data_IF_819461011671
#
_entry.id   IF_819461011671
#
_cell.length_a   1.000
_cell.length_b   1.000
_cell.length_c   1.000
_cell.angle_alpha   90.00
_cell.angle_beta   90.00
_cell.angle_gamma   90.00
#
_symmetry.space_group_name_H-M   'P 1'
#
loop_
_entity.id
_entity.type
_entity.pdbx_description
1 polymer ?
#
# COMPACT_ATOMS: atom_id res chain seq x y z
N UNK A 1 12.42 -28.53 -15.65
CA UNK A 1 12.69 -27.37 -14.79
C UNK A 1 11.79 -26.45 -14.25
N UNK A 2 11.88 -26.18 -13.02
CA UNK A 2 10.63 -24.92 -12.73
C UNK A 2 11.35 -23.48 -12.76
N UNK A 3 10.51 -23.12 -13.84
CA UNK A 3 11.25 -21.58 -13.90
C UNK A 3 10.64 -20.83 -12.68
N UNK A 4 12.14 -20.36 -11.94
CA UNK A 4 11.36 -19.82 -10.51
C UNK A 4 11.00 -18.27 -11.75
N UNK A 5 9.67 -18.24 -11.04
CA UNK A 5 8.88 -17.14 -11.35
C UNK A 5 9.59 -15.67 -10.06
N UNK A 6 10.40 -14.48 -11.41
CA UNK A 6 10.67 -13.31 -11.08
C UNK A 6 9.31 -12.52 -10.00
N UNK A 7 9.65 -12.63 -8.67
CA UNK A 7 8.84 -11.81 -7.41
C UNK A 7 9.42 -10.50 -7.70
N UNK A 8 8.54 -10.05 -8.11
CA UNK A 8 8.31 -7.97 -8.24
C UNK A 8 8.19 -7.59 -6.73
N UNK A 9 9.23 -7.25 -5.69
CA UNK A 9 9.01 -6.55 -4.52
C UNK A 9 7.86 -5.29 -4.71
N UNK A 10 6.92 -5.59 -4.33
CA UNK A 10 6.13 -4.58 -4.09
C UNK A 10 6.00 -3.61 -2.43
N UNK A 11 6.59 -2.40 -2.52
CA UNK A 11 6.77 -1.89 -1.03
C UNK A 11 4.75 -1.74 -0.79
N UNK A 12 4.59 -1.81 0.47
CA UNK A 12 3.72 -1.77 1.07
C UNK A 12 4.05 -0.89 2.50
N UNK A 13 3.25 0.18 2.76
CA UNK A 13 2.99 0.89 4.14
C UNK A 13 1.69 0.19 4.88
N UNK A 14 1.73 -0.17 6.20
CA UNK A 14 0.84 -0.12 6.91
C UNK A 14 0.73 0.86 8.16
N UNK A 15 -0.31 1.30 7.89
CA UNK A 15 -0.75 2.91 8.74
C UNK A 15 -2.14 2.12 9.77
N UNK A 16 -2.25 2.93 10.60
CA UNK A 16 -3.09 2.55 12.15
C UNK A 16 -4.09 4.19 11.94
N UNK A 17 -5.64 4.15 11.57
CA UNK A 17 -6.39 5.51 12.21
C UNK A 17 -6.40 5.88 13.21
N UNK A 18 -6.32 6.88 13.79
CA UNK A 18 -6.85 7.09 15.24
C UNK A 18 -8.17 6.78 15.61
N UNK A 19 -7.89 6.03 17.30
CA UNK A 19 -9.11 5.64 17.73
C UNK A 19 -10.29 6.49 17.72
N UNK A 20 -10.75 7.07 17.48
CA UNK A 20 -11.64 7.98 17.52
C UNK A 20 -12.14 7.72 15.94
N UNK A 21 -11.60 7.59 14.70
CA UNK A 21 -11.68 6.84 13.60
C UNK A 21 -11.85 5.46 13.04
N UNK A 22 -11.96 4.63 14.26
CA UNK A 22 -12.53 3.24 14.38
C UNK A 22 -11.22 2.36 14.44
N UNK A 23 -9.83 3.37 14.54
CA UNK A 23 -8.66 1.89 14.72
C UNK A 23 -8.14 0.91 13.67
N UNK A 24 -8.96 0.95 13.10
CA UNK A 24 -8.81 0.28 11.54
C UNK A 24 -6.88 0.50 11.29
N UNK A 25 -6.89 -0.73 10.39
CA UNK A 25 -4.88 -0.92 9.57
C UNK A 25 -5.73 -0.70 8.32
N UNK A 26 -4.99 0.27 7.19
CA UNK A 26 -4.99 0.68 6.27
C UNK A 26 -3.38 0.05 5.46
N UNK A 27 -3.42 -0.71 4.53
CA UNK A 27 -2.32 -0.72 3.34
C UNK A 27 -1.95 0.01 2.35
N UNK A 28 -1.12 0.55 2.36
CA UNK A 28 -1.06 1.50 1.16
C UNK A 28 0.14 1.10 0.18
N UNK A 29 -0.41 0.81 -0.86
CA UNK A 29 0.58 0.58 -1.76
C UNK A 29 1.23 1.83 -2.67
N UNK A 30 2.13 2.59 -2.52
CA UNK A 30 2.76 3.40 -2.50
C UNK A 30 3.33 3.74 -3.84
N UNK A 31 3.51 3.11 -4.76
CA UNK A 31 4.34 2.50 -6.09
C UNK A 31 2.84 2.75 -7.11
N UNK A 32 1.94 1.95 -6.49
CA UNK A 32 1.02 2.32 -7.37
C UNK A 32 -0.59 3.04 -7.43
N UNK A 33 -0.28 3.09 -8.84
CA UNK A 33 -1.39 4.25 -8.63
C UNK A 33 -2.78 3.81 -8.54
N UNK A 34 -3.51 4.42 -7.44
CA UNK A 34 -5.17 4.92 -7.02
C UNK A 34 -6.06 5.06 -8.48
N UNK A 35 -5.72 6.26 -8.82
CA UNK A 35 -5.84 6.61 -10.30
C UNK A 35 -5.61 7.51 -11.11
N UNK A 36 -5.71 8.29 -11.97
CA UNK A 36 -4.67 9.04 -13.18
C UNK A 36 -4.25 10.36 -12.16
N UNK A 37 -4.47 10.19 -11.05
CA UNK A 37 -3.98 10.99 -10.39
C UNK A 37 -2.21 10.35 -9.74
N UNK A 38 -1.35 10.92 -9.89
CA UNK A 38 0.03 10.06 -9.33
C UNK A 38 0.29 10.57 -7.60
N UNK A 39 -0.85 11.72 -7.21
CA UNK A 39 -0.97 12.11 -5.67
C UNK A 39 -1.53 10.88 -5.03
N UNK A 40 -2.76 10.23 -5.34
CA UNK A 40 -3.40 8.99 -5.53
C UNK A 40 -2.53 7.29 -5.11
N UNK A 41 -2.74 6.69 -4.27
CA UNK A 41 -2.37 5.20 -4.22
C UNK A 41 -3.18 4.59 -4.29
N UNK A 42 -3.34 3.24 -4.67
CA UNK A 42 -4.07 1.98 -4.46
C UNK A 42 -3.76 1.94 -3.00
N UNK A 43 -5.35 1.09 -2.01
CA UNK A 43 -4.85 1.42 -0.27
C UNK A 43 -6.14 -0.03 -0.43
N UNK A 44 -6.13 -0.72 0.05
CA UNK A 44 -6.48 -1.69 0.93
C UNK A 44 -6.47 -1.81 2.83
N UNK A 45 -7.88 -2.40 3.60
CA UNK A 45 -8.01 -2.30 4.41
C UNK A 45 -8.31 -3.65 5.75
N UNK A 46 -9.38 -3.94 5.03
CA UNK A 46 -10.14 -5.51 4.51
C UNK A 46 -11.18 -5.78 3.75
N UNK A 47 -11.05 -7.23 3.66
CA UNK A 47 -12.26 -8.10 2.54
C UNK A 47 -13.05 -6.81 1.70
N UNK A 48 -13.46 -6.35 0.92
CA UNK A 48 -14.47 -5.35 0.68
C UNK A 48 -13.98 -4.10 0.52
N UNK A 49 -12.99 -3.76 0.80
CA UNK A 49 -12.43 -2.35 1.05
C UNK A 49 -11.10 -2.05 0.45
N UNK A 50 -11.50 -2.46 -1.01
CA UNK A 50 -10.28 -1.77 -1.70
C UNK A 50 -10.48 -0.41 -2.06
N UNK A 51 -9.89 0.82 -2.48
CA UNK A 51 -10.08 1.98 -2.62
C UNK A 51 -8.38 2.86 -3.46
N UNK A 52 -9.24 4.43 -3.50
CA UNK A 52 -8.09 5.11 -3.93
C UNK A 52 -7.59 6.24 -2.95
N UNK A 53 -6.97 6.73 -3.02
CA UNK A 53 -6.67 7.37 -1.13
C UNK A 53 -5.68 8.49 -1.63
N UNK A 54 -5.49 9.63 -1.59
CA UNK A 54 -4.00 10.92 -1.40
C UNK A 54 -2.98 10.07 -0.08
N UNK A 55 -2.03 9.49 -0.86
CA UNK A 55 -1.08 8.71 -0.26
C UNK A 55 -0.61 10.07 1.19
N UNK A 56 -0.16 11.18 0.49
CA UNK A 56 0.49 12.16 1.55
C UNK A 56 -0.84 12.73 2.51
N UNK A 57 -2.27 12.82 2.69
CA UNK A 57 -3.07 12.87 3.30
C UNK A 57 -3.34 12.17 4.89
N UNK A 58 -3.40 10.62 3.71
CA UNK A 58 -3.43 9.02 4.84
C UNK A 58 -2.26 9.33 5.17
N UNK A 59 -1.07 9.37 5.13
CA UNK A 59 0.24 9.10 5.68
C UNK A 59 0.14 10.37 7.20
N UNK A 60 -0.50 11.30 6.51
CA UNK A 60 -0.61 12.57 7.73
C UNK A 60 -1.68 12.02 8.70
N UNK A 61 -2.37 11.63 8.25
CA UNK A 61 -3.69 11.29 9.75
C UNK A 61 -3.58 10.05 10.30
N UNK A 62 -2.79 8.93 9.99
CA UNK A 62 -2.69 8.11 10.35
C UNK A 62 -1.49 7.90 11.19
N UNK A 63 -0.83 6.75 12.49
CA UNK A 63 0.19 6.62 12.84
C UNK A 63 0.71 5.16 11.93
N UNK A 64 2.15 4.77 11.93
CA UNK A 64 2.60 3.48 12.21
C UNK A 64 1.89 2.76 12.71
N UNK A 65 1.63 1.32 11.71
CA UNK A 65 1.01 0.40 12.77
C UNK A 65 2.38 -0.67 12.60
N UNK A 66 2.13 -1.65 14.16
CA UNK A 66 3.54 -2.33 14.30
C UNK A 66 3.02 -3.67 13.76
N UNK A 67 4.28 -4.54 13.71
CA UNK A 67 4.06 -5.96 13.03
C UNK A 67 3.20 -6.40 14.04
N UNK A 68 2.54 -6.44 15.09
CA UNK A 68 1.45 -7.41 15.63
C UNK A 68 -0.22 -6.90 14.70
N UNK A 69 -0.03 -5.40 15.11
CA UNK A 69 -0.94 -4.81 14.65
C UNK A 69 -1.59 -5.08 13.11
N UNK A 70 -0.77 -4.95 11.87
CA UNK A 70 -0.93 -5.41 10.85
C UNK A 70 -0.82 -7.01 10.45
N UNK A 71 -0.56 -8.06 11.36
CA UNK A 71 -0.27 -9.24 10.89
C UNK A 71 -1.56 -9.97 9.93
N UNK A 72 -2.74 -9.30 10.75
CA UNK A 72 -3.54 -10.21 10.09
C UNK A 72 -4.10 -9.08 8.83
N UNK A 73 -4.06 -8.31 8.71
CA UNK A 73 -4.01 -7.88 7.10
C UNK A 73 -3.22 -8.47 6.40
N UNK A 74 -1.97 -8.27 6.66
CA UNK A 74 -0.92 -8.75 6.32
C UNK A 74 -0.72 -10.65 5.73
N UNK A 75 -1.61 -11.37 6.12
CA UNK A 75 -1.70 -12.84 6.53
C UNK A 75 -2.65 -12.91 5.31
N UNK A 76 -3.76 -11.67 5.36
CA UNK A 76 -5.33 -11.56 4.24
C UNK A 76 -4.67 -10.93 2.88
N UNK A 77 -3.76 -10.39 2.90
CA UNK A 77 -3.41 -9.93 1.33
C UNK A 77 -2.62 -10.81 0.93
N UNK A 78 -1.72 -11.79 1.54
CA UNK A 78 -0.98 -13.24 1.27
C UNK A 78 -2.34 -14.21 0.67
N UNK A 79 -3.17 -14.27 1.51
CA UNK A 79 -4.38 -15.17 1.08
C UNK A 79 -5.06 -14.70 -0.26
N UNK A 80 -5.17 -13.35 -0.57
CA UNK A 80 -5.86 -12.93 -2.00
C UNK A 80 -4.84 -12.89 -3.01
N UNK A 81 -3.45 -13.22 -2.90
CA UNK A 81 -2.61 -13.60 -3.90
C UNK A 81 -1.57 -12.28 -4.03
N UNK A 82 -1.43 -11.22 -3.27
CA UNK A 82 -0.42 -10.20 -2.85
C UNK A 82 1.05 -11.58 -2.89
N UNK A 83 1.96 -11.28 -3.54
CA UNK A 83 3.25 -11.96 -3.46
C UNK A 83 4.37 -10.93 -3.13
N UNK A 84 5.78 -10.91 -2.45
CA UNK A 84 6.71 -10.14 -2.80
C UNK A 84 6.54 -8.75 -1.55
N UNK A 85 5.20 -8.64 -1.33
CA UNK A 85 4.77 -7.30 -0.20
C UNK A 85 6.57 -6.87 0.46
N UNK A 86 6.98 -5.91 0.52
CA UNK A 86 8.11 -5.46 1.29
C UNK A 86 7.43 -4.70 2.59
N UNK A 87 7.24 -4.36 3.53
CA UNK A 87 6.63 -3.42 4.44
C UNK A 87 8.18 -2.37 4.34
N UNK A 88 7.40 -1.34 4.58
CA UNK A 88 8.11 -0.07 4.38
C UNK A 88 7.45 0.90 5.57
N UNK A 89 8.35 1.61 6.70
CA UNK A 89 8.35 2.41 7.45
C UNK A 89 8.14 4.22 7.57
N UNK A 90 8.40 4.08 5.84
CA UNK A 90 8.38 6.02 5.65
C UNK A 90 8.25 5.62 3.87
N UNK A 91 7.06 6.78 4.25
CA UNK A 91 6.60 7.37 2.15
C UNK A 91 7.85 8.15 1.69
N UNK A 92 8.63 7.41 0.97
CA UNK A 92 10.11 7.87 -0.05
C UNK A 92 9.43 8.77 -1.52
N UNK A 93 9.98 9.54 -1.57
CA UNK A 93 9.81 10.16 -2.70
C UNK A 93 9.74 9.56 -4.01
N UNK A 94 10.91 8.71 -3.92
CA UNK A 94 10.78 8.03 -5.27
C UNK A 94 9.82 7.43 -5.29
N UNK A 95 8.68 7.17 -4.71
CA UNK A 95 7.47 6.08 -5.01
C UNK A 95 6.60 7.26 -5.39
N UNK A 96 6.32 8.56 -5.39
CA UNK A 96 6.11 8.93 -6.33
C UNK A 96 6.35 9.32 -7.76
N UNK A 97 7.50 9.59 -7.71
CA UNK A 97 8.57 9.59 -8.72
C UNK A 97 8.11 8.36 -9.26
N UNK A 98 7.64 7.11 -8.88
CA UNK A 98 7.33 5.97 -10.01
C UNK A 98 5.60 6.04 -10.17
N UNK A 99 5.29 6.49 -9.33
CA UNK A 99 3.88 6.61 -9.58
C UNK A 99 3.67 7.53 -11.20
N UNK A 100 4.58 8.61 -11.43
CA UNK A 100 4.65 9.84 -12.23
C UNK A 100 5.46 9.07 -13.54
N UNK A 101 5.74 8.53 -13.02
CA UNK A 101 6.92 7.32 -14.41
C UNK A 101 5.56 6.20 -15.12
N UNK A 102 4.77 5.53 -14.06
CA UNK A 102 3.60 4.46 -14.39
C UNK A 102 2.59 5.36 -15.49
N UNK A 103 2.09 6.63 -14.72
CA UNK A 103 1.19 7.56 -15.57
C UNK A 103 1.46 7.74 -16.86
N UNK A 104 2.78 8.40 -17.36
CA UNK A 104 3.47 9.11 -18.32
C UNK A 104 3.55 7.22 -19.26
N UNK A 105 3.44 6.37 -18.95
CA UNK A 105 3.16 5.27 -19.59
C UNK A 105 1.99 4.67 -20.21
N UNK A 106 0.82 5.58 -19.44
CA UNK A 106 -0.52 5.01 -19.91
C UNK A 106 -0.72 6.47 -20.83
N UNK A 107 -0.03 7.35 -20.91
CA UNK A 107 -0.31 8.37 -22.06
C UNK A 107 0.30 7.99 -23.12
#
# INVERSE_FOLDING_TARGET
>A
MVQKRKVTKIPVLFRKWPRLKGGGIIAIFPTELGTDDPHTSSMYEHVGQHGAGDTRDVVQRTKRATPSEYASLLKELHKIGYRGLVVVQKLQQSFLAERRRKLAKMR
#
